data_IF_240663159605
#
_entry.id   IF_240663159605
#
_cell.length_a   1.000
_cell.length_b   1.000
_cell.length_c   1.000
_cell.angle_alpha   90.00
_cell.angle_beta   90.00
_cell.angle_gamma   90.00
#
_symmetry.space_group_name_H-M   'P 1'
#
loop_
_entity.id
_entity.type
_entity.pdbx_description
1 polymer ?
#
# COMPACT_ATOMS: atom_id res chain seq x y z
N UNK A 1 4.64 32.71 -25.02
CA UNK A 1 5.19 32.13 -24.28
C UNK A 1 4.88 30.66 -23.66
N UNK A 2 4.91 29.90 -24.24
CA UNK A 2 4.86 28.60 -23.92
C UNK A 2 6.06 27.85 -24.65
N UNK A 3 7.09 27.38 -23.82
CA UNK A 3 8.09 26.54 -23.73
C UNK A 3 7.93 25.32 -22.23
N UNK A 4 8.29 24.48 -22.05
CA UNK A 4 8.34 23.88 -20.78
C UNK A 4 7.61 22.14 -20.51
N UNK A 5 7.23 21.90 -21.83
CA UNK A 5 5.99 20.42 -21.40
C UNK A 5 7.01 19.40 -22.60
N UNK A 6 7.93 20.09 -23.90
CA UNK A 6 8.68 19.41 -24.48
C UNK A 6 10.14 18.43 -24.45
N UNK A 7 10.16 19.03 -22.82
CA UNK A 7 11.79 19.00 -22.44
C UNK A 7 12.19 17.31 -22.04
N UNK A 8 11.48 16.68 -21.67
CA UNK A 8 11.84 15.07 -21.49
C UNK A 8 11.61 14.17 -22.75
N UNK A 9 10.79 14.63 -23.54
CA UNK A 9 10.37 13.48 -24.97
C UNK A 9 11.71 14.09 -25.96
N UNK A 10 12.33 15.19 -25.92
CA UNK A 10 13.47 15.76 -26.70
C UNK A 10 14.53 15.10 -26.08
N UNK A 11 15.19 14.85 -24.93
CA UNK A 11 16.10 14.34 -24.40
C UNK A 11 16.45 12.69 -25.05
N UNK A 12 15.21 11.56 -24.76
CA UNK A 12 15.59 10.48 -25.47
C UNK A 12 16.08 10.14 -26.46
N UNK A 13 15.04 11.02 -27.45
CA UNK A 13 15.40 10.80 -28.57
C UNK A 13 16.53 11.63 -29.41
N UNK A 14 17.14 12.82 -28.66
CA UNK A 14 18.33 13.86 -28.95
C UNK A 14 19.32 13.30 -28.48
N UNK A 15 19.31 12.48 -27.11
CA UNK A 15 19.83 11.73 -27.13
C UNK A 15 20.44 10.32 -27.79
N UNK A 16 19.46 9.62 -28.21
CA UNK A 16 19.63 8.58 -29.17
C UNK A 16 20.40 9.31 -30.44
N UNK A 17 19.85 10.05 -30.80
CA UNK A 17 20.29 11.10 -32.12
C UNK A 17 21.84 11.57 -31.62
N UNK A 18 22.19 11.92 -30.56
CA UNK A 18 23.71 12.55 -30.57
C UNK A 18 24.67 11.37 -30.39
N UNK A 19 24.09 10.39 -29.71
CA UNK A 19 24.70 8.89 -29.86
C UNK A 19 25.12 8.17 -31.18
N UNK A 20 24.45 8.23 -32.08
CA UNK A 20 24.39 8.06 -33.20
C UNK A 20 25.11 8.72 -34.26
N UNK A 21 24.98 10.23 -34.06
CA UNK A 21 26.14 11.29 -34.32
C UNK A 21 27.56 11.12 -34.24
N UNK A 22 27.85 10.37 -32.77
CA UNK A 22 29.22 10.28 -32.31
C UNK A 22 29.30 9.08 -32.43
N UNK A 23 28.75 8.00 -33.25
CA UNK A 23 29.11 6.35 -33.46
C UNK A 23 29.32 6.72 -35.13
N UNK A 24 28.79 7.89 -35.71
CA UNK A 24 28.66 8.35 -37.49
C UNK A 24 30.48 9.12 -37.60
N UNK A 25 30.67 9.57 -36.48
CA UNK A 25 32.09 10.53 -36.34
C UNK A 25 33.24 9.60 -35.97
N UNK A 26 33.29 8.24 -35.09
CA UNK A 26 33.76 7.56 -35.18
C UNK A 26 34.21 6.18 -36.58
N UNK A 27 32.87 6.37 -37.31
CA UNK A 27 32.80 5.44 -38.35
C UNK A 27 31.89 3.92 -38.41
N UNK A 28 31.35 3.99 -37.16
CA UNK A 28 30.58 2.93 -36.76
C UNK A 28 28.94 3.01 -37.47
N UNK A 29 28.92 3.40 -38.81
CA UNK A 29 27.96 3.32 -39.79
C UNK A 29 26.58 2.21 -38.96
N UNK A 30 27.22 1.17 -39.07
CA UNK A 30 26.46 0.01 -38.51
C UNK A 30 25.13 -0.18 -37.47
N UNK A 31 26.08 0.35 -36.03
CA UNK A 31 25.91 0.62 -34.68
C UNK A 31 25.21 1.83 -35.22
N UNK A 32 25.47 3.05 -35.32
CA UNK A 32 24.47 4.13 -35.48
C UNK A 32 23.37 4.13 -36.27
N UNK A 33 22.73 2.76 -36.96
CA UNK A 33 21.43 2.85 -38.06
C UNK A 33 20.53 2.72 -37.35
N UNK A 34 20.45 1.98 -36.30
CA UNK A 34 19.31 1.08 -35.48
C UNK A 34 19.15 2.46 -34.52
N UNK A 35 20.18 3.17 -33.95
CA UNK A 35 19.30 4.84 -33.52
C UNK A 35 18.71 5.83 -34.18
N UNK A 36 19.49 5.72 -35.51
CA UNK A 36 19.07 7.17 -36.26
C UNK A 36 17.35 6.24 -36.84
N UNK A 37 17.14 4.76 -36.92
CA UNK A 37 15.58 4.49 -37.44
C UNK A 37 15.11 4.62 -35.97
N UNK A 38 14.85 4.52 -34.82
CA UNK A 38 14.13 4.66 -33.52
C UNK A 38 13.93 6.44 -33.72
N UNK A 39 14.99 7.41 -33.94
CA UNK A 39 14.64 8.42 -33.85
C UNK A 39 13.49 9.16 -35.49
N UNK A 40 14.18 8.44 -36.37
CA UNK A 40 13.05 8.50 -37.25
C UNK A 40 11.45 8.48 -37.22
N UNK A 41 11.05 7.40 -36.27
CA UNK A 41 10.16 6.91 -36.10
C UNK A 41 9.19 7.66 -34.93
N UNK A 42 9.91 8.63 -34.39
CA UNK A 42 9.49 8.56 -32.77
C UNK A 42 8.90 10.26 -33.04
N UNK A 43 8.77 11.15 -33.98
CA UNK A 43 7.64 11.95 -34.33
C UNK A 43 8.55 13.30 -33.69
N UNK A 44 9.34 13.28 -33.14
CA UNK A 44 9.98 14.54 -32.12
C UNK A 44 11.18 15.39 -33.07
N UNK A 45 11.77 16.26 -32.52
CA UNK A 45 12.19 17.39 -33.27
C UNK A 45 13.77 17.20 -33.98
N UNK A 46 14.17 16.25 -34.13
CA UNK A 46 15.23 15.70 -34.80
C UNK A 46 14.93 14.43 -35.85
N UNK A 47 13.28 14.30 -35.87
CA UNK A 47 13.41 13.11 -36.83
C UNK A 47 13.56 13.20 -38.57
N UNK A 48 13.90 14.77 -39.08
CA UNK A 48 13.93 14.65 -40.17
C UNK A 48 15.13 14.71 -40.47
N UNK A 49 16.22 15.08 -39.32
CA UNK A 49 17.56 14.85 -39.93
C UNK A 49 18.64 13.92 -39.63
N UNK A 50 17.22 12.97 -38.98
CA UNK A 50 17.29 11.42 -38.38
C UNK A 50 17.46 10.87 -39.54
N UNK A 51 16.46 11.05 -40.06
CA UNK A 51 15.85 10.30 -41.52
C UNK A 51 16.53 10.37 -42.28
N UNK A 52 17.43 11.68 -43.16
CA UNK A 52 18.62 11.75 -44.04
C UNK A 52 19.94 11.44 -43.65
N UNK A 53 20.06 11.38 -42.51
CA UNK A 53 20.81 10.48 -41.92
C UNK A 53 20.86 8.72 -41.62
N UNK A 54 19.62 8.40 -41.68
CA UNK A 54 19.69 6.95 -41.83
C UNK A 54 19.52 6.26 -43.63
N UNK A 55 18.81 7.39 -44.45
CA UNK A 55 19.04 7.01 -45.85
C UNK A 55 20.64 7.17 -46.20
N UNK A 56 21.47 7.97 -45.48
CA UNK A 56 22.96 8.34 -46.28
C UNK A 56 23.51 7.15 -45.81
N UNK A 57 23.39 6.58 -44.52
CA UNK A 57 24.07 5.46 -43.53
C UNK A 57 23.28 4.15 -44.17
N UNK A 58 22.20 3.99 -44.61
CA UNK A 58 22.03 2.48 -44.72
C UNK A 58 22.76 2.97 -46.99
N UNK A 59 22.71 3.53 -47.48
CA UNK A 59 22.52 3.58 -49.11
C UNK A 59 24.74 3.53 -48.68
N UNK A 60 25.13 3.74 -48.08
CA UNK A 60 26.30 3.30 -47.64
C UNK A 60 26.74 2.04 -46.94
N UNK A 61 26.00 1.55 -45.95
CA UNK A 61 26.22 0.01 -45.53
C UNK A 61 25.81 -0.86 -47.28
N UNK A 62 24.41 -0.79 -47.82
CA UNK A 62 24.27 -1.54 -48.89
C UNK A 62 25.07 -1.31 -50.07
N UNK A 63 26.19 -0.77 -50.08
CA UNK A 63 27.58 -0.50 -51.21
C UNK A 63 28.33 -2.04 -50.78
N UNK A 64 28.67 -2.52 -50.02
CA UNK A 64 29.27 -3.27 -49.14
C UNK A 64 28.73 -4.61 -48.51
N UNK A 65 27.34 -4.76 -48.66
CA UNK A 65 26.41 -6.02 -48.22
C UNK A 65 25.04 -5.94 -48.56
N UNK A 66 24.52 -7.27 -49.18
CA UNK A 66 23.67 -8.08 -49.36
C UNK A 66 22.37 -7.04 -48.84
N UNK A 67 21.64 -6.09 -49.50
CA UNK A 67 20.74 -5.47 -48.82
C UNK A 67 19.23 -6.21 -48.01
N UNK A 68 19.04 -7.24 -47.92
CA UNK A 68 18.06 -8.43 -47.69
C UNK A 68 18.77 -8.83 -46.20
N UNK A 69 19.93 -9.31 -46.22
CA UNK A 69 20.68 -9.76 -45.15
C UNK A 69 21.04 -8.53 -43.60
N UNK A 70 21.54 -7.19 -44.53
CA UNK A 70 21.37 -5.85 -44.10
C UNK A 70 19.99 -5.49 -43.25
N UNK A 71 18.96 -5.54 -43.88
CA UNK A 71 17.92 -5.64 -43.21
C UNK A 71 17.73 -6.81 -42.34
N UNK A 72 17.74 -7.82 -42.37
CA UNK A 72 17.58 -8.49 -41.22
C UNK A 72 18.75 -8.51 -40.16
N UNK A 73 19.57 -8.15 -40.04
CA UNK A 73 20.73 -7.88 -39.23
C UNK A 73 20.01 -6.44 -38.65
N UNK A 74 20.05 -5.50 -39.24
CA UNK A 74 19.70 -4.37 -38.71
C UNK A 74 18.11 -4.60 -37.80
N UNK A 75 17.49 -5.41 -38.63
CA UNK A 75 15.83 -5.55 -37.38
C UNK A 75 16.31 -6.42 -36.12
N UNK A 76 17.26 -7.48 -36.32
CA UNK A 76 17.96 -7.85 -35.22
C UNK A 76 18.45 -6.84 -33.92
N UNK A 77 18.83 -6.05 -34.28
CA UNK A 77 19.73 -5.06 -33.49
C UNK A 77 18.97 -3.70 -33.03
N UNK A 78 17.58 -3.59 -33.78
CA UNK A 78 16.36 -2.70 -33.40
C UNK A 78 15.55 -3.33 -32.72
N UNK A 79 15.65 -4.76 -32.49
CA UNK A 79 14.44 -5.71 -31.80
C UNK A 79 15.38 -5.65 -30.33
N UNK A 80 17.14 -5.87 -30.55
CA UNK A 80 17.41 -5.53 -29.12
C UNK A 80 17.66 -4.06 -28.46
N UNK A 81 18.12 -3.18 -29.38
CA UNK A 81 17.65 -2.20 -28.60
C UNK A 81 15.93 -1.53 -28.45
N UNK A 82 15.16 -2.17 -28.21
CA UNK A 82 14.13 -2.24 -28.29
C UNK A 82 13.66 -2.96 -27.05
N UNK A 83 14.76 -4.05 -26.68
CA UNK A 83 13.89 -4.97 -25.63
C UNK A 83 14.73 -3.76 -23.94
N UNK A 84 13.70 -4.00 -22.91
CA UNK A 84 13.82 -3.46 -22.29
C UNK A 84 14.61 -4.54 -21.13
N UNK A 85 14.85 -5.19 -21.54
CA UNK A 85 15.86 -6.66 -20.95
C UNK A 85 17.33 -6.04 -19.72
N UNK A 86 17.59 -4.95 -20.32
CA UNK A 86 18.50 -4.21 -19.39
C UNK A 86 18.37 -3.03 -18.33
N UNK A 87 16.72 -2.95 -18.16
CA UNK A 87 16.23 -2.59 -17.09
C UNK A 87 16.12 -3.21 -15.93
N UNK A 88 16.59 -2.62 -14.54
CA UNK A 88 16.55 -3.34 -13.24
C UNK A 88 15.44 -2.37 -12.83
N UNK A 89 14.57 -3.33 -11.95
CA UNK A 89 13.56 -2.97 -10.82
C UNK A 89 13.85 -1.68 -10.41
N UNK A 90 15.03 -1.72 -9.49
CA UNK A 90 15.36 -0.27 -8.58
C UNK A 90 15.43 1.26 -9.95
N UNK A 91 15.55 0.88 -11.39
CA UNK A 91 15.07 2.02 -12.77
C UNK A 91 13.85 2.47 -12.92
N UNK A 92 12.72 1.63 -11.97
CA UNK A 92 11.50 2.40 -12.58
C UNK A 92 11.04 2.37 -10.60
N UNK A 93 12.12 2.82 -9.45
CA UNK A 93 11.52 3.79 -8.59
C UNK A 93 11.43 5.39 -8.20
N UNK A 94 10.19 5.70 -7.37
CA UNK A 94 9.95 7.07 -7.76
C UNK A 94 10.64 7.22 -6.04
N UNK A 95 11.37 8.57 -6.44
CA UNK A 95 12.18 8.81 -5.32
C UNK A 95 11.69 9.72 -4.26
N UNK A 96 10.45 10.15 -4.61
CA UNK A 96 9.67 10.57 -3.65
C UNK A 96 8.65 9.71 -2.67
N UNK A 97 8.60 8.86 -3.23
CA UNK A 97 7.68 7.40 -2.39
C UNK A 97 8.44 6.30 -2.33
N UNK A 98 9.61 6.51 -2.71
CA UNK A 98 10.55 4.85 -2.59
C UNK A 98 9.87 3.62 -2.78
N UNK A 99 9.40 3.85 -4.20
CA UNK A 99 8.01 2.73 -4.79
C UNK A 99 7.87 3.05 -6.29
N UNK A 100 7.60 1.84 -7.25
CA UNK A 100 7.78 1.94 -8.56
C UNK A 100 6.04 3.13 -8.82
N UNK A 101 6.88 3.21 -10.03
CA UNK A 101 5.81 4.56 -10.92
C UNK A 101 4.49 4.30 -10.90
N UNK A 102 3.65 4.60 -10.15
CA UNK A 102 2.32 4.86 -9.99
C UNK A 102 2.00 6.59 -10.72
N UNK A 103 1.33 6.01 -12.77
CA UNK A 103 0.86 7.16 -13.14
C UNK A 103 2.38 7.93 -13.39
N UNK A 104 3.17 7.49 -13.80
CA UNK A 104 5.01 8.19 -13.86
C UNK A 104 4.56 9.53 -14.99
N UNK A 105 4.77 11.15 -14.16
CA UNK A 105 5.06 12.06 -14.87
C UNK A 105 6.24 12.49 -14.95
N UNK A 106 6.68 12.79 -16.22
CA UNK A 106 8.23 12.72 -16.68
C UNK A 106 8.21 14.34 -16.19
N UNK A 107 8.96 15.29 -15.40
CA UNK A 107 9.54 16.62 -15.62
C UNK A 107 10.56 17.01 -16.99
N UNK A 108 10.17 18.57 -17.40
CA UNK A 108 11.11 18.82 -18.09
C UNK A 108 12.30 18.80 -18.22
N UNK A 109 12.63 18.74 -16.88
CA UNK A 109 14.32 18.61 -16.71
C UNK A 109 14.80 17.17 -16.79
N UNK A 110 14.36 16.13 -17.26
CA UNK A 110 14.69 14.56 -17.32
C UNK A 110 14.59 13.76 -15.96
N UNK A 111 12.89 14.39 -15.18
CA UNK A 111 13.34 13.41 -13.20
C UNK A 111 12.15 12.83 -13.22
N UNK A 112 12.01 11.37 -13.43
CA UNK A 112 10.62 11.00 -13.62
C UNK A 112 9.75 11.01 -11.46
N UNK A 113 8.64 11.03 -11.66
CA UNK A 113 8.10 10.73 -10.45
C UNK A 113 6.51 10.33 -10.94
N UNK A 114 5.73 9.70 -9.46
CA UNK A 114 4.69 9.05 -9.49
C UNK A 114 3.95 10.83 -9.66
N UNK A 115 2.91 10.69 -10.54
CA UNK A 115 1.97 12.06 -10.40
C UNK A 115 1.70 12.93 -9.26
N UNK A 116 1.07 12.25 -8.21
CA UNK A 116 0.70 12.48 -7.17
C UNK A 116 1.86 13.35 -6.02
N UNK A 117 2.88 12.39 -6.28
CA UNK A 117 4.00 12.70 -5.61
C UNK A 117 4.78 14.16 -5.63
N UNK A 118 4.57 14.16 -7.81
CA UNK A 118 5.20 15.82 -8.01
C UNK A 118 3.92 16.15 -7.76
N UNK A 119 2.76 16.42 -8.30
CA UNK A 119 1.58 17.56 -7.45
C UNK A 119 1.86 18.22 -6.15
N UNK A 120 2.01 16.86 -5.09
CA UNK A 120 2.06 17.22 -3.77
C UNK A 120 3.69 18.36 -3.30
N UNK A 121 4.73 17.74 -4.22
CA UNK A 121 5.59 18.36 -4.03
C UNK A 121 5.70 20.29 -4.52
N UNK A 122 4.49 20.28 -5.85
CA UNK A 122 3.95 20.79 -6.46
C UNK A 122 3.32 22.59 -5.96
N UNK A 123 2.69 21.59 -4.84
CA UNK A 123 2.07 22.59 -3.73
C UNK A 123 2.79 23.48 -2.88
N UNK A 124 3.98 23.29 -2.64
CA UNK A 124 4.83 24.25 -1.58
C UNK A 124 5.78 24.77 -2.29
N UNK A 125 6.45 23.71 -3.56
CA UNK A 125 7.28 24.73 -4.21
C UNK A 125 7.62 23.93 -5.36
N UNK A 126 7.25 24.71 -6.83
CA UNK A 126 6.98 24.55 -7.93
C UNK A 126 8.35 24.31 -8.46
N UNK A 127 9.37 23.24 -8.47
CA UNK A 127 10.32 23.04 -8.74
C UNK A 127 10.73 21.41 -8.29
N UNK A 128 11.66 21.35 -9.16
CA UNK A 128 12.07 19.81 -9.57
C UNK A 128 12.29 18.90 -8.50
N UNK A 129 12.38 18.22 -7.69
CA UNK A 129 12.88 17.50 -5.98
C UNK A 129 14.17 16.75 -6.08
N UNK A 130 14.31 16.91 -7.57
CA UNK A 130 16.04 15.71 -7.67
C UNK A 130 16.68 16.99 -8.09
N UNK A 131 16.67 17.97 -9.22
CA UNK A 131 17.69 19.15 -9.26
C UNK A 131 17.64 20.10 -9.22
N UNK A 132 16.11 20.49 -8.75
CA UNK A 132 15.69 22.05 -8.30
C UNK A 132 15.37 22.72 -9.65
N UNK A 133 15.41 22.51 -10.91
CA UNK A 133 14.81 22.39 -11.85
C UNK A 133 13.38 23.68 -11.62
N UNK A 134 13.44 24.72 -12.19
CA UNK A 134 11.83 25.30 -12.18
C UNK A 134 11.18 24.84 -13.17
N UNK A 135 9.87 24.74 -12.17
CA UNK A 135 8.10 23.82 -12.84
C UNK A 135 7.49 24.66 -13.02
N UNK A 136 7.60 26.28 -13.26
CA UNK A 136 6.49 27.07 -12.86
C UNK A 136 5.75 26.58 -14.00
N UNK A 137 6.39 26.30 -15.62
CA UNK A 137 5.43 26.82 -16.66
C UNK A 137 4.72 25.08 -17.00
N UNK A 138 4.83 24.00 -16.19
CA UNK A 138 5.12 22.70 -16.08
C UNK A 138 3.19 22.83 -15.36
N UNK A 139 2.72 21.78 -16.34
CA UNK A 139 1.52 21.69 -16.21
C UNK A 139 1.10 19.87 -16.27
N UNK A 140 0.72 19.32 -15.19
CA UNK A 140 0.21 18.22 -14.98
C UNK A 140 -1.14 17.55 -15.57
N UNK A 141 -1.95 18.63 -15.76
CA UNK A 141 -2.69 17.95 -16.01
C UNK A 141 -3.29 17.94 -17.89
N UNK A 142 -1.99 17.97 -18.46
CA UNK A 142 -1.47 17.70 -20.24
C UNK A 142 -0.99 16.44 -20.32
N UNK A 143 -0.55 16.19 -19.19
CA UNK A 143 1.04 14.83 -19.47
C UNK A 143 0.13 13.47 -19.27
N UNK A 144 0.41 12.46 -20.51
CA UNK A 144 0.08 11.40 -20.44
C UNK A 144 1.24 10.57 -20.12
N UNK A 145 1.49 9.29 -19.86
CA UNK A 145 1.98 7.91 -19.97
C UNK A 145 3.07 8.08 -21.49
N UNK A 146 4.16 7.50 -21.38
CA UNK A 146 4.77 7.27 -22.87
C UNK A 146 4.40 5.67 -23.00
N UNK A 147 4.24 5.18 -24.59
CA UNK A 147 3.95 3.69 -24.64
C UNK A 147 5.60 3.20 -24.14
N UNK A 148 6.59 3.68 -24.58
CA UNK A 148 8.00 3.29 -23.59
C UNK A 148 7.81 2.75 -22.06
N UNK A 149 7.61 3.93 -21.31
CA UNK A 149 7.60 3.33 -20.01
C UNK A 149 6.22 2.67 -19.68
N UNK A 150 5.18 2.90 -20.30
CA UNK A 150 4.51 1.35 -19.97
C UNK A 150 4.60 0.08 -20.44
N UNK A 151 5.35 0.51 -21.42
CA UNK A 151 6.30 -1.00 -22.03
C UNK A 151 7.23 -1.48 -20.76
N UNK A 152 8.14 -0.75 -20.73
CA UNK A 152 8.74 -0.81 -19.28
C UNK A 152 8.75 -1.61 -17.93
N UNK A 153 7.64 -0.85 -17.31
CA UNK A 153 6.96 -0.94 -16.25
C UNK A 153 6.48 -2.33 -16.57
N UNK A 154 5.52 -2.73 -17.45
CA UNK A 154 5.18 -4.08 -17.87
C UNK A 154 6.57 -5.12 -18.10
N UNK A 155 7.66 -4.60 -18.67
CA UNK A 155 8.05 -5.83 -19.24
C UNK A 155 9.23 -6.13 -17.88
N UNK A 156 9.51 -5.61 -16.77
CA UNK A 156 10.15 -5.66 -15.68
C UNK A 156 9.34 -6.38 -14.62
N UNK A 157 8.01 -7.22 -14.72
CA UNK A 157 7.38 -7.48 -13.48
C UNK A 157 7.88 -6.29 -12.20
N UNK A 158 7.49 -5.09 -12.66
CA UNK A 158 6.79 -4.30 -11.63
C UNK A 158 5.74 -4.35 -11.13
N UNK A 159 4.61 -4.98 -11.27
CA UNK A 159 3.90 -6.25 -10.90
C UNK A 159 4.37 -7.12 -10.77
N UNK A 160 4.07 -7.40 -9.37
CA UNK A 160 4.79 -9.05 -9.27
C UNK A 160 3.80 -10.09 -10.00
N UNK A 161 4.20 -10.38 -11.05
CA UNK A 161 3.76 -11.63 -11.28
C UNK A 161 4.13 -12.87 -10.05
N UNK A 162 3.43 -12.91 -8.90
CA UNK A 162 3.63 -14.10 -7.73
C UNK A 162 3.10 -15.16 -8.11
N UNK A 163 3.36 -16.60 -8.23
CA UNK A 163 2.17 -17.40 -8.45
C UNK A 163 0.94 -17.76 -8.52
N UNK A 164 0.35 -16.47 -7.23
CA UNK A 164 -0.82 -16.53 -7.19
C UNK A 164 -1.39 -14.71 -7.06
N UNK A 165 -2.61 -15.04 -7.40
CA UNK A 165 -3.29 -13.31 -7.35
C UNK A 165 -2.75 -12.18 -6.41
N UNK A 166 -2.07 -11.26 -6.49
CA UNK A 166 -1.82 -10.13 -5.52
C UNK A 166 -2.58 -9.86 -4.46
N UNK A 167 -4.33 -9.97 -5.17
CA UNK A 167 -5.71 -9.47 -4.19
C UNK A 167 -5.78 -10.12 -2.83
N UNK A 168 -4.51 -11.59 -2.54
CA UNK A 168 -5.17 -11.84 -0.83
C UNK A 168 -4.01 -11.55 0.02
N UNK A 169 -2.62 -10.63 -0.28
CA UNK A 169 -1.96 -9.52 0.51
C UNK A 169 -2.81 -8.44 1.24
N UNK A 170 -2.96 -8.76 2.84
CA UNK A 170 -3.29 -7.20 3.12
C UNK A 170 -1.74 -6.30 3.45
N UNK A 171 -2.07 -5.26 4.23
CA UNK A 171 -1.12 -4.25 5.10
C UNK A 171 -1.42 -4.40 6.39
N UNK A 172 -0.12 -4.85 6.78
CA UNK A 172 -0.15 -4.59 8.21
C UNK A 172 0.81 -3.98 9.10
N UNK A 173 0.07 -2.89 10.04
CA UNK A 173 0.59 -2.23 10.97
C UNK A 173 0.83 -3.00 12.17
N UNK A 174 2.03 -3.21 12.73
CA UNK A 174 2.60 -3.54 14.03
C UNK A 174 2.41 -2.29 14.99
N UNK A 175 1.59 -2.36 15.99
CA UNK A 175 1.13 -1.06 17.08
C UNK A 175 0.48 -1.79 18.29
N UNK A 176 -0.47 -2.47 18.43
CA UNK A 176 -1.67 -2.62 19.14
C UNK A 176 -2.20 -3.66 19.16
N UNK A 177 -2.84 -4.42 19.87
CA UNK A 177 -4.21 -5.32 19.79
C UNK A 177 -5.35 -4.43 19.25
N UNK A 178 -5.76 -4.44 18.37
CA UNK A 178 -7.12 -4.30 17.75
C UNK A 178 -8.27 -5.50 17.82
N UNK A 179 -9.42 -5.02 17.78
CA UNK A 179 -10.73 -5.95 18.73
C UNK A 179 -11.42 -5.63 17.29
N UNK A 180 -12.38 -6.34 16.86
CA UNK A 180 -13.77 -6.31 16.34
C UNK A 180 -14.55 -5.04 16.69
N UNK A 181 -15.24 -4.28 15.92
CA UNK A 181 -16.46 -3.66 16.34
C UNK A 181 -15.77 -2.36 17.26
N UNK A 182 -14.51 -2.33 17.66
CA UNK A 182 -14.04 -1.68 18.61
C UNK A 182 -13.72 -0.29 17.48
N UNK A 183 -13.81 1.04 17.89
CA UNK A 183 -12.74 2.13 17.46
C UNK A 183 -11.07 2.09 17.69
N UNK A 184 -10.96 1.90 16.95
CA UNK A 184 -8.98 2.36 17.10
C UNK A 184 -8.20 3.44 16.51
N UNK A 185 -8.30 4.15 16.97
CA UNK A 185 -7.59 6.02 16.23
C UNK A 185 -6.30 5.36 16.32
N UNK A 186 -5.77 6.29 14.93
CA UNK A 186 -4.12 5.69 15.33
C UNK A 186 -3.64 7.07 14.51
N UNK A 187 -2.40 7.68 14.79
CA UNK A 187 -1.30 8.64 14.52
C UNK A 187 -0.25 7.66 13.76
N UNK A 188 -0.18 8.24 12.62
CA UNK A 188 0.69 7.88 11.81
C UNK A 188 2.18 8.66 11.10
N UNK A 189 2.60 8.66 11.83
CA UNK A 189 4.09 9.50 11.61
C UNK A 189 5.01 8.38 10.53
N UNK A 190 5.01 7.21 10.70
CA UNK A 190 6.23 6.86 10.03
C UNK A 190 5.84 6.63 8.60
N UNK A 191 6.96 7.56 7.56
CA UNK A 191 7.05 7.83 6.48
C UNK A 191 6.69 6.16 5.54
N UNK A 192 6.70 5.09 6.06
CA UNK A 192 6.46 3.93 5.51
C UNK A 192 5.27 3.64 5.41
N UNK A 193 4.26 3.97 6.54
CA UNK A 193 3.20 3.44 6.88
C UNK A 193 2.32 4.42 6.10
N UNK A 194 2.25 5.86 6.12
CA UNK A 194 1.99 7.12 5.47
C UNK A 194 2.04 7.05 3.81
N UNK A 195 2.70 6.50 3.25
CA UNK A 195 2.57 5.71 2.29
C UNK A 195 1.39 4.68 2.08
N UNK A 196 1.68 3.74 3.12
CA UNK A 196 0.68 2.21 2.72
C UNK A 196 -1.05 2.81 2.97
N UNK A 197 -1.28 4.20 3.87
CA UNK A 197 -2.51 4.52 4.21
C UNK A 197 -2.66 5.10 3.06
N UNK A 198 -2.05 6.11 2.28
CA UNK A 198 -2.59 6.60 0.84
C UNK A 198 -2.69 5.68 -0.25
N UNK A 199 -2.09 4.94 -0.42
CA UNK A 199 -2.55 3.46 -1.09
C UNK A 199 -4.03 3.09 -0.60
N UNK A 200 -4.08 2.73 0.61
CA UNK A 200 -5.14 1.91 0.90
C UNK A 200 -6.58 2.71 0.83
N UNK A 201 -6.36 4.22 0.76
CA UNK A 201 -7.39 5.21 0.62
C UNK A 201 -7.46 5.06 -0.79
N UNK A 202 -6.58 5.11 -1.93
CA UNK A 202 -6.52 5.45 -3.31
C UNK A 202 -7.18 4.14 -4.22
N UNK A 203 -6.86 3.27 -3.35
CA UNK A 203 -7.30 1.77 -4.10
C UNK A 203 -8.72 1.68 -3.77
N UNK A 204 -9.46 1.86 -2.53
CA UNK A 204 -10.12 2.07 -2.14
C UNK A 204 -10.71 0.95 -1.42
N UNK A 205 -9.88 -0.04 -1.33
CA UNK A 205 -10.05 -1.06 0.00
C UNK A 205 -10.03 -0.64 1.56
N UNK A 206 -9.65 0.45 1.65
CA UNK A 206 -9.74 1.18 3.13
C UNK A 206 -9.43 0.37 4.03
N UNK A 207 -8.45 -1.32 4.11
CA UNK A 207 -8.84 -2.13 5.20
C UNK A 207 -7.07 -2.45 4.91
N UNK A 208 -6.61 -2.61 6.29
CA UNK A 208 -5.42 -2.91 6.76
C UNK A 208 -5.66 -3.81 8.44
N UNK A 209 -4.46 -4.84 8.43
CA UNK A 209 -4.22 -5.04 9.13
C UNK A 209 -3.72 -4.68 10.47
N UNK A 210 -3.97 -4.86 11.82
CA UNK A 210 -3.14 -4.47 12.71
C UNK A 210 -2.73 -5.45 13.93
N UNK A 211 -2.15 -5.85 14.36
CA UNK A 211 -1.19 -6.76 15.16
C UNK A 211 -0.18 -5.97 16.08
N UNK A 212 -0.38 -7.13 17.27
CA UNK A 212 0.99 -6.40 18.45
C UNK A 212 2.46 -6.65 18.43
N UNK A 213 3.29 -5.80 18.96
CA UNK A 213 4.41 -6.80 19.10
C UNK A 213 4.57 -7.62 19.66
N UNK A 214 5.66 -8.58 18.99
CA UNK A 214 5.84 -9.77 19.89
C UNK A 214 7.57 -9.24 20.52
N UNK A 215 7.55 -10.01 21.40
CA UNK A 215 9.26 -10.32 22.44
C UNK A 215 10.38 -11.13 21.47
N UNK A 216 9.76 -12.14 21.19
CA UNK A 216 10.29 -13.09 20.24
C UNK A 216 10.04 -13.09 19.19
N UNK A 217 9.06 -12.52 18.09
CA UNK A 217 9.32 -12.67 17.04
C UNK A 217 9.19 -10.87 17.02
N UNK A 218 9.13 -10.37 15.11
CA UNK A 218 9.17 -9.35 14.88
C UNK A 218 7.30 -8.56 15.40
N UNK A 219 6.13 -9.76 15.06
CA UNK A 219 5.10 -9.47 15.66
C UNK A 219 4.56 -10.78 15.42
N UNK A 220 2.96 -10.83 16.69
CA UNK A 220 1.95 -11.87 16.94
C UNK A 220 1.93 -12.58 15.73
N UNK A 221 1.51 -13.37 15.64
CA UNK A 221 0.23 -14.48 14.56
C UNK A 221 -1.02 -13.98 14.63
N UNK A 222 -1.71 -13.36 15.27
CA UNK A 222 -3.19 -13.20 15.58
C UNK A 222 -3.19 -11.62 15.24
N UNK A 223 -4.65 -11.01 14.48
CA UNK A 223 -4.64 -9.69 14.38
C UNK A 223 -6.23 -9.20 14.15
N UNK A 224 -6.27 -8.22 14.22
CA UNK A 224 -7.91 -7.97 13.56
C UNK A 224 -7.67 -6.77 11.95
N UNK A 225 -8.65 -6.63 10.99
CA UNK A 225 -8.32 -6.22 10.05
C UNK A 225 -9.26 -5.00 10.49
N UNK A 226 -8.43 -3.61 10.14
CA UNK A 226 -9.26 -2.45 10.56
C UNK A 226 -9.32 -2.29 8.92
N UNK A 227 -10.69 -0.98 8.82
CA UNK A 227 -11.44 -0.11 8.13
C UNK A 227 -11.29 1.06 8.31
N UNK A 228 -10.36 1.81 7.81
CA UNK A 228 -10.82 3.75 7.39
C UNK A 228 -12.00 4.11 7.72
N UNK A 229 -12.44 4.94 8.70
CA UNK A 229 -13.48 5.67 8.57
C UNK A 229 -13.23 6.90 7.51
N UNK A 230 -12.35 7.18 8.46
CA UNK A 230 -12.10 9.06 8.36
C UNK A 230 -10.40 9.02 8.39
N UNK A 231 -10.00 9.81 7.85
CA UNK A 231 -8.46 10.39 7.85
C UNK A 231 -8.06 12.01 7.47
N UNK A 232 -7.35 12.60 8.77
CA UNK A 232 -6.81 13.97 8.77
C UNK A 232 -5.41 13.98 8.29
N UNK A 233 -5.03 15.15 7.48
CA UNK A 233 -3.59 14.84 7.10
C UNK A 233 -2.87 16.03 7.43
N UNK A 234 -2.30 15.91 7.82
CA UNK A 234 -1.34 16.86 9.06
C UNK A 234 -0.31 17.36 8.21
N UNK A 235 0.00 19.01 7.98
CA UNK A 235 0.90 19.81 7.38
C UNK A 235 1.84 19.44 7.52
N UNK A 236 2.72 18.71 8.00
CA UNK A 236 3.98 17.76 8.50
C UNK A 236 4.08 16.22 7.60
N UNK A 237 3.15 16.14 6.81
CA UNK A 237 3.09 14.84 6.48
C UNK A 237 2.46 13.75 6.81
N UNK A 238 2.15 13.80 8.16
CA UNK A 238 1.75 12.45 8.79
C UNK A 238 0.01 13.08 8.96
N UNK A 239 -0.77 11.46 9.52
CA UNK A 239 -1.95 11.91 8.93
C UNK A 239 -2.45 10.66 10.23
N UNK A 240 -3.92 10.85 10.99
CA UNK A 240 -4.35 10.51 12.10
C UNK A 240 -5.55 9.87 11.39
N UNK A 241 -5.93 8.49 11.94
CA UNK A 241 -6.99 7.88 11.20
C UNK A 241 -7.65 7.94 12.40
N UNK A 242 -9.08 7.67 11.74
CA UNK A 242 -10.35 7.27 12.66
C UNK A 242 -10.55 5.61 11.59
N UNK A 243 -10.57 4.39 12.81
CA UNK A 243 -10.88 3.15 11.65
C UNK A 243 -11.12 2.92 13.24
N UNK A 244 -12.09 1.66 12.96
CA UNK A 244 -13.05 0.48 13.07
C UNK A 244 -12.85 -0.91 13.18
N UNK A 245 -12.84 -1.68 14.13
CA UNK A 245 -11.93 -3.30 13.61
C UNK A 245 -13.01 -4.12 12.78
N UNK A 246 -13.06 -5.07 12.01
CA UNK A 246 -13.96 -5.59 11.13
C UNK A 246 -14.10 -7.18 11.38
N UNK A 247 -13.04 -7.59 11.63
CA UNK A 247 -12.55 -9.16 11.66
C UNK A 247 -11.24 -9.59 11.94
N UNK A 248 -11.56 -10.74 12.69
CA UNK A 248 -10.02 -11.14 13.39
C UNK A 248 -9.10 -12.26 12.02
N UNK A 249 -7.87 -12.35 12.15
CA UNK A 249 -7.42 -13.05 11.36
C UNK A 249 -6.21 -13.69 12.26
N UNK A 250 -5.23 -14.95 10.91
CA UNK A 250 -4.31 -15.17 11.89
C UNK A 250 -3.25 -14.83 10.59
N UNK A 251 -2.33 -14.77 10.59
CA UNK A 251 -0.88 -14.49 9.89
C UNK A 251 -0.46 -16.05 9.45
N UNK A 252 -0.66 -16.23 8.13
CA UNK A 252 -0.25 -17.46 7.54
C UNK A 252 1.25 -17.19 6.82
N UNK A 253 1.44 -16.20 6.47
CA UNK A 253 2.62 -15.71 5.23
C UNK A 253 3.00 -14.11 5.58
N UNK A 254 4.31 -14.00 6.33
CA UNK A 254 4.67 -12.65 6.46
C UNK A 254 5.81 -12.56 5.47
N UNK A 255 5.39 -11.25 4.80
CA UNK A 255 6.24 -10.58 3.62
C UNK A 255 6.46 -8.56 3.98
N UNK A 256 7.80 -8.56 3.41
CA UNK A 256 7.71 -6.71 3.21
C UNK A 256 7.55 -6.46 2.06
N UNK A 257 6.76 -5.24 2.15
CA UNK A 257 6.84 -3.88 0.93
C UNK A 257 6.79 -2.87 1.27
N UNK A 258 7.38 -2.30 0.42
CA UNK A 258 7.78 -0.68 0.31
C UNK A 258 8.48 -0.31 2.04
N UNK A 259 8.85 -1.18 2.35
CA UNK A 259 9.32 -1.19 4.00
C UNK A 259 8.50 -1.48 5.12
N UNK A 260 6.90 -1.53 4.50
CA UNK A 260 6.25 -2.28 5.75
C UNK A 260 6.22 -3.52 5.93
N UNK A 261 4.82 -3.92 6.28
CA UNK A 261 5.08 -5.83 6.90
C UNK A 261 3.75 -5.85 5.80
N UNK A 262 3.32 -6.81 5.00
CA UNK A 262 1.97 -7.04 4.75
C UNK A 262 2.03 -8.67 4.62
N UNK A 263 1.09 -9.23 5.04
CA UNK A 263 0.49 -10.58 5.62
C UNK A 263 -0.13 -11.44 4.21
N UNK A 264 -0.17 -12.52 4.36
CA UNK A 264 -1.35 -13.18 4.09
C UNK A 264 -1.81 -13.96 5.29
N UNK A 265 -3.09 -13.88 5.52
CA UNK A 265 -4.14 -13.90 6.71
C UNK A 265 -5.44 -14.81 6.29
N UNK A 266 -5.50 -15.72 7.06
CA UNK A 266 -6.53 -16.50 7.25
C UNK A 266 -7.77 -15.74 8.15
N UNK A 267 -8.97 -15.66 8.08
CA UNK A 267 -10.35 -14.87 8.49
C UNK A 267 -10.15 -16.16 10.04
N UNK A 268 -10.44 -15.94 11.22
CA UNK A 268 -11.09 -16.91 12.53
C UNK A 268 -12.47 -16.32 12.67
N UNK A 269 -13.16 -17.74 12.46
CA UNK A 269 -14.75 -16.99 12.42
C UNK A 269 -15.17 -18.39 13.62
N UNK A 270 -16.27 -17.70 14.51
CA UNK A 270 -16.81 -18.46 15.43
C UNK A 270 -17.28 -19.68 15.13
N UNK A 271 -17.02 -20.72 16.18
CA UNK A 271 -18.24 -21.69 16.66
C UNK A 271 -19.33 -21.84 16.67
N UNK A 272 -19.86 -22.08 16.00
CA UNK A 272 -21.89 -21.48 15.68
C UNK A 272 -22.34 -22.86 16.73
N UNK A 273 -23.06 -22.81 18.15
CA UNK A 273 -23.34 -23.68 19.02
C UNK A 273 -24.60 -24.28 18.13
N UNK A 274 -24.80 -25.87 17.92
CA UNK A 274 -25.30 -26.56 16.88
C UNK A 274 -26.67 -26.88 18.09
N UNK A 275 -26.28 -27.43 19.34
CA UNK A 275 -27.49 -27.16 20.68
C UNK A 275 -27.99 -26.44 20.74
N UNK A 276 -29.23 -26.38 21.13
CA UNK A 276 -30.20 -25.31 21.36
C UNK A 276 -29.81 -25.48 23.19
N UNK A 277 -29.89 -26.13 23.72
CA UNK A 277 -29.33 -25.67 25.49
C UNK A 277 -27.98 -24.75 25.72
N UNK A 278 -26.87 -25.64 24.44
CA UNK A 278 -25.70 -24.66 24.39
C UNK A 278 -25.67 -23.16 23.99
N UNK A 279 -26.74 -23.02 23.19
CA UNK A 279 -27.24 -21.47 22.72
C UNK A 279 -27.89 -20.97 24.16
N UNK A 280 -28.45 -21.58 24.29
CA UNK A 280 -29.37 -21.06 26.43
C UNK A 280 -28.79 -20.84 26.47
N UNK A 281 -27.82 -21.55 27.86
CA UNK A 281 -26.15 -21.37 28.00
C UNK A 281 -25.06 -20.21 27.63
N UNK A 282 -25.32 -20.37 26.82
CA UNK A 282 -24.70 -18.49 26.04
C UNK A 282 -25.16 -17.47 26.24
N UNK A 283 -26.12 -17.08 26.26
CA UNK A 283 -27.38 -16.41 26.90
C UNK A 283 -27.48 -15.68 27.65
N UNK A 284 -27.96 -17.09 28.62
CA UNK A 284 -27.57 -16.72 29.76
C UNK A 284 -25.97 -16.19 30.74
N UNK A 285 -25.08 -16.54 30.13
CA UNK A 285 -23.71 -16.26 30.52
C UNK A 285 -23.69 -14.95 29.42
N UNK A 286 -24.22 -14.75 28.75
CA UNK A 286 -24.29 -13.36 28.17
C UNK A 286 -24.52 -12.17 29.07
N UNK A 287 -25.55 -12.43 29.90
CA UNK A 287 -26.74 -11.56 30.59
C UNK A 287 -25.98 -11.09 32.03
N UNK A 288 -25.18 -12.85 32.14
CA UNK A 288 -24.59 -12.37 33.63
C UNK A 288 -23.29 -11.73 33.59
N UNK A 289 -22.82 -11.75 32.29
CA UNK A 289 -21.29 -10.79 32.13
C UNK A 289 -21.68 -9.27 31.85
N UNK A 290 -22.78 -9.02 31.34
CA UNK A 290 -23.41 -7.31 31.30
C UNK A 290 -23.49 -6.80 32.25
N UNK A 291 -24.39 -8.03 33.41
CA UNK A 291 -24.73 -7.17 34.83
C UNK A 291 -23.98 -7.30 35.67
N UNK A 292 -22.62 -8.04 35.25
CA UNK A 292 -21.59 -8.14 36.28
C UNK A 292 -20.65 -6.64 35.97
N UNK A 293 -20.92 -6.45 34.75
CA UNK A 293 -19.71 -5.63 34.07
C UNK A 293 -20.31 -4.06 34.08
N UNK A 294 -21.74 -3.78 34.70
CA UNK A 294 -22.47 -3.11 34.86
C UNK A 294 -22.06 -2.23 36.48
N UNK A 295 -22.47 -3.31 37.03
CA UNK A 295 -22.18 -3.12 38.41
C UNK A 295 -20.67 -3.09 38.59
N UNK A 296 -20.08 -3.32 37.83
CA UNK A 296 -18.27 -2.81 38.18
C UNK A 296 -18.10 -1.41 37.88
N UNK A 297 -18.13 -0.84 36.56
CA UNK A 297 -18.55 0.29 35.79
C UNK A 297 -19.50 1.14 36.78
N UNK A 298 -20.43 1.30 37.60
CA UNK A 298 -20.87 2.09 38.08
C UNK A 298 -20.18 1.85 39.95
N UNK A 299 -19.19 0.91 40.36
CA UNK A 299 -18.33 1.11 41.19
C UNK A 299 -16.93 1.77 41.27
N UNK A 300 -15.91 2.16 39.91
CA UNK A 300 -15.31 2.95 39.49
C UNK A 300 -15.57 4.74 39.09
N UNK A 301 -14.71 5.23 39.81
CA UNK A 301 -14.75 7.28 39.50
C UNK A 301 -15.02 7.45 38.17
N UNK A 302 -15.86 8.45 38.00
CA UNK A 302 -16.41 9.26 37.04
C UNK A 302 -15.45 9.20 35.93
N UNK A 303 -14.51 9.97 36.27
CA UNK A 303 -12.91 10.44 35.38
C UNK A 303 -12.64 8.44 34.68
N UNK A 304 -12.53 7.68 35.21
CA UNK A 304 -12.05 6.44 34.93
C UNK A 304 -12.93 5.85 33.70
N UNK A 305 -14.69 5.98 33.94
CA UNK A 305 -15.65 5.97 32.91
C UNK A 305 -15.38 6.63 31.85
N UNK A 306 -14.86 7.68 32.01
CA UNK A 306 -14.83 9.39 30.84
C UNK A 306 -13.73 8.86 29.82
N UNK A 307 -12.50 7.91 31.18
CA UNK A 307 -11.39 7.84 29.97
C UNK A 307 -11.59 6.64 29.08
N UNK A 308 -12.52 5.71 29.39
CA UNK A 308 -12.85 4.54 28.52
C UNK A 308 -13.70 4.95 27.96
N UNK A 309 -14.54 5.79 27.52
CA UNK A 309 -15.49 5.97 26.62
C UNK A 309 -14.87 7.58 25.56
N UNK A 310 -13.64 7.89 26.19
CA UNK A 310 -12.94 8.71 25.05
C UNK A 310 -11.95 7.89 24.15
N UNK A 311 -11.87 7.10 25.25
CA UNK A 311 -10.69 6.17 24.25
C UNK A 311 -11.32 5.11 23.05
N UNK A 312 -12.25 4.34 23.47
CA UNK A 312 -13.49 3.31 22.66
C UNK A 312 -14.38 3.28 22.62
N UNK A 313 -15.02 4.51 23.01
CA UNK A 313 -16.97 4.79 22.86
C UNK A 313 -17.44 4.20 23.97
N UNK A 314 -18.46 4.42 23.94
CA UNK A 314 -19.58 3.75 25.26
C UNK A 314 -19.90 2.66 24.96
N UNK A 315 -20.10 1.74 26.19
CA UNK A 315 -20.38 0.04 25.94
C UNK A 315 -21.59 0.27 25.07
N UNK A 316 -21.50 -0.37 23.80
CA UNK A 316 -22.67 -0.93 22.75
C UNK A 316 -23.37 -1.83 23.27
N UNK A 317 -24.39 -1.53 24.19
CA UNK A 317 -25.91 -2.02 24.99
C UNK A 317 -26.96 -2.15 23.74
N UNK A 318 -27.10 -1.64 22.44
CA UNK A 318 -28.23 -1.52 21.83
C UNK A 318 -28.35 -2.59 21.02
N UNK A 319 -27.68 -3.70 21.05
CA UNK A 319 -27.61 -4.96 20.18
C UNK A 319 -28.69 -5.61 20.05
N UNK A 320 -29.36 -6.14 19.30
CA UNK A 320 -30.63 -6.81 18.94
C UNK A 320 -30.53 -7.95 20.59
N UNK A 321 -30.98 -8.48 21.07
CA UNK A 321 -31.30 -9.11 22.05
C UNK A 321 -31.30 -10.43 21.50
N UNK A 322 -31.76 -10.99 20.06
CA UNK A 322 -31.89 -11.93 19.93
C UNK A 322 -30.96 -12.61 19.05
N UNK A 323 -30.55 -12.32 18.44
CA UNK A 323 -28.74 -12.27 17.47
C UNK A 323 -27.80 -12.02 17.48
N UNK A 324 -27.06 -11.31 18.91
CA UNK A 324 -26.20 -11.06 18.60
C UNK A 324 -24.75 -11.90 19.03
N UNK A 325 -25.24 -13.33 19.44
CA UNK A 325 -24.51 -14.58 19.69
C UNK A 325 -24.45 -14.95 18.17
N UNK A 326 -24.78 -14.53 16.75
CA UNK A 326 -24.21 -15.25 16.06
C UNK A 326 -24.33 -14.37 15.10
N UNK A 327 -22.66 -13.64 15.55
CA UNK A 327 -21.92 -12.47 14.76
C UNK A 327 -20.80 -13.43 14.46
N UNK A 328 -19.88 -12.99 13.57
CA UNK A 328 -19.03 -14.19 12.74
C UNK A 328 -17.55 -13.73 14.21
N UNK A 329 -17.72 -12.64 14.90
CA UNK A 329 -16.93 -12.25 15.72
C UNK A 329 -16.94 -12.25 17.03
N UNK A 330 -18.08 -12.95 17.57
CA UNK A 330 -19.36 -12.39 18.71
C UNK A 330 -19.46 -10.77 18.73
N UNK A 331 -20.10 -10.52 19.77
CA UNK A 331 -20.88 -9.23 19.76
C UNK A 331 -20.07 -8.02 20.55
N UNK A 332 -20.50 -6.81 19.85
CA UNK A 332 -19.33 -5.94 20.17
C UNK A 332 -18.97 -5.53 21.92
N UNK A 333 -20.19 -5.80 22.58
CA UNK A 333 -20.09 -5.56 24.03
C UNK A 333 -18.65 -6.45 24.78
N UNK A 334 -18.88 -7.68 24.12
CA UNK A 334 -18.07 -8.12 24.89
C UNK A 334 -16.40 -7.86 24.26
N UNK A 335 -16.04 -7.26 23.18
CA UNK A 335 -14.54 -6.84 22.36
C UNK A 335 -14.52 -5.64 23.31
N UNK A 336 -15.46 -4.71 23.74
CA UNK A 336 -15.47 -3.88 24.25
C UNK A 336 -15.21 -4.17 25.83
N UNK A 337 -15.68 -4.72 26.79
CA UNK A 337 -15.03 -5.14 28.04
C UNK A 337 -13.36 -5.94 27.94
N UNK A 338 -13.28 -6.34 26.74
CA UNK A 338 -12.05 -6.83 26.78
C UNK A 338 -10.78 -5.86 26.33
N UNK A 339 -11.05 -4.95 25.65
CA UNK A 339 -10.51 -3.68 25.63
C UNK A 339 -9.86 -2.90 26.89
N UNK A 340 -11.48 -2.52 27.56
CA UNK A 340 -11.16 -1.84 28.63
C UNK A 340 -10.66 -2.38 30.19
N UNK A 341 -10.92 -3.92 30.34
CA UNK A 341 -10.37 -4.54 31.26
C UNK A 341 -9.22 -4.71 31.64
N UNK A 342 -8.53 -5.03 32.73
CA UNK A 342 -6.80 -4.69 33.05
C UNK A 342 -6.58 -6.20 32.78
N UNK A 343 -6.21 -6.89 31.79
CA UNK A 343 -5.98 -7.59 31.10
C UNK A 343 -4.63 -7.26 30.42
N UNK A 344 -3.53 -8.59 31.01
CA UNK A 344 -1.83 -8.77 30.75
C UNK A 344 -2.09 -8.49 28.83
N UNK A 345 -1.52 -7.98 27.89
CA UNK A 345 -1.54 -7.97 26.76
C UNK A 345 -1.13 -10.04 26.11
N UNK A 346 -0.60 -10.65 26.90
CA UNK A 346 -0.64 -12.17 26.45
C UNK A 346 -1.96 -12.57 26.66
N UNK A 347 -3.43 -12.28 27.72
CA UNK A 347 -4.96 -13.09 27.70
C UNK A 347 -5.27 -12.18 26.59
N UNK A 348 -4.71 -10.81 26.70
CA UNK A 348 -6.25 -10.40 25.32
C UNK A 348 -5.37 -10.47 24.21
N UNK A 349 -4.16 -11.47 23.68
CA UNK A 349 -4.02 -11.99 22.58
C UNK A 349 -4.83 -13.40 22.59
N UNK A 350 -4.81 -13.89 23.39
CA UNK A 350 -5.58 -15.48 23.73
C UNK A 350 -6.71 -15.44 23.33
N UNK A 351 -7.44 -14.49 23.84
CA UNK A 351 -8.77 -14.52 23.90
C UNK A 351 -8.84 -13.69 22.27
N UNK A 352 -8.26 -12.94 21.75
CA UNK A 352 -8.39 -12.77 20.43
C UNK A 352 -7.85 -13.75 19.47
N UNK A 353 -7.17 -14.45 19.76
CA UNK A 353 -6.47 -16.23 18.64
C UNK A 353 -7.92 -16.84 18.83
N UNK A 354 -9.03 -16.84 19.86
CA UNK A 354 -9.91 -17.89 20.32
C UNK A 354 -11.10 -17.92 19.38
N UNK A 355 -11.60 -18.95 18.50
CA UNK A 355 -12.55 -19.63 17.87
C UNK A 355 -13.82 -19.85 18.64
N UNK A 356 -13.68 -19.65 19.66
CA UNK A 356 -15.19 -20.16 20.61
C UNK A 356 -15.65 -19.25 21.87
N UNK A 357 -16.84 -18.61 21.16
CA UNK A 357 -17.19 -17.19 22.13
C UNK A 357 -17.66 -17.67 23.19
N UNK A 358 -17.91 -18.91 23.56
CA UNK A 358 -17.85 -19.27 24.71
C UNK A 358 -16.99 -19.33 25.69
N UNK A 359 -15.95 -19.46 25.43
CA UNK A 359 -14.41 -20.12 26.06
C UNK A 359 -13.84 -17.96 25.95
N UNK A 360 -13.90 -17.33 25.09
CA UNK A 360 -13.91 -15.80 25.50
C UNK A 360 -14.88 -14.96 26.13
N UNK A 361 -16.12 -15.40 26.94
CA UNK A 361 -17.35 -15.04 27.79
C UNK A 361 -16.91 -15.87 29.10
N UNK A 362 -16.55 -17.05 29.30
CA UNK A 362 -15.70 -17.38 30.20
C UNK A 362 -14.72 -16.57 30.74
N UNK A 363 -13.84 -16.61 29.99
CA UNK A 363 -12.36 -15.54 30.09
C UNK A 363 -12.87 -14.20 30.97
N UNK A 364 -13.57 -13.38 29.91
CA UNK A 364 -14.18 -12.01 30.21
C UNK A 364 -14.87 -12.10 31.94
N UNK A 365 -15.97 -13.06 32.07
CA UNK A 365 -16.52 -13.83 33.37
C UNK A 365 -15.86 -13.87 34.67
N UNK A 366 -14.88 -14.51 34.34
CA UNK A 366 -13.50 -14.86 35.32
C UNK A 366 -12.78 -13.77 35.86
N UNK A 367 -12.77 -13.08 34.74
CA UNK A 367 -11.72 -11.47 34.93
C UNK A 367 -12.57 -10.72 35.71
N UNK A 368 -14.20 -10.39 35.65
CA UNK A 368 -15.25 -9.64 36.48
C UNK A 368 -15.36 -10.03 37.88
N UNK A 369 -15.52 -11.07 38.13
CA UNK A 369 -15.00 -12.15 39.48
C UNK A 369 -13.79 -11.69 40.00
N UNK A 370 -12.84 -12.15 39.39
CA UNK A 370 -11.73 -11.91 40.36
C UNK A 370 -11.49 -10.36 40.50
N UNK A 371 -11.95 -9.05 39.38
CA UNK A 371 -12.04 -7.97 39.75
C UNK A 371 -13.33 -7.75 41.00
N UNK A 372 -14.31 -8.18 41.45
CA UNK A 372 -15.03 -8.17 42.48
C UNK A 372 -14.44 -8.23 43.79
N UNK A 373 -13.89 -9.66 43.45
CA UNK A 373 -12.90 -10.28 45.15
C UNK A 373 -12.26 -9.19 45.42
N UNK A 374 -11.05 -8.22 44.80
CA UNK A 374 -10.15 -7.40 45.33
C UNK A 374 -11.11 -6.11 45.51
N UNK A 375 -12.47 -5.58 45.38
CA UNK A 375 -13.11 -4.75 46.09
C UNK A 375 -13.83 -5.01 47.17
N UNK A 376 -14.19 -5.95 47.32
CA UNK A 376 -14.43 -6.24 48.68
C UNK A 376 -13.39 -6.98 49.48
N UNK A 377 -11.63 -6.88 49.57
CA UNK A 377 -10.95 -7.05 50.44
C UNK A 377 -10.08 -5.86 50.57
#
# INVERSE_FOLDING_TARGET
>A
MSQDVWGFFVKFGSARYNHAVELLRVGKHFDAAPHLALVATSGQTDFRQARKLLIQVLTLLSRKRDPKMLAVELNVVIRRLSSTSWLKQADMECILCCDYFANPVTTPCGHMFCRSCLERTMDYKRRCPLCLHSLKRFNLSHISNTTFVEGALKSINAIPSSPFPETELIPIIVCTVGYPSISCPLLIFDARYCRMVRRVLQTGTRKFGIVATDTSKDYVDYGTVLEVRDCIQLADGSSILSTIGLSRFKVVERCIRDGYEVARVLPIVDEVPVETMEMWDMKVLGHQIITKALVWLSRLPESKIEAMENAFGSMPLDEDEDEWWNSTDGPAWLWWLVAVLPLRTQIKLLILSTDSLLKRMRAVCCTLEALDLHATA
#
